data_IF_774213485811
#
_entry.id   IF_774213485811
#
_cell.length_a   1.000
_cell.length_b   1.000
_cell.length_c   1.000
_cell.angle_alpha   90.00
_cell.angle_beta   90.00
_cell.angle_gamma   90.00
#
_symmetry.space_group_name_H-M   'P 1'
#
loop_
_entity.id
_entity.type
_entity.pdbx_description
1 polymer ?
#
# COMPACT_ATOMS: atom_id res chain seq x y z
N UNK A 1 39.85 1.95 34.18
CA UNK A 1 39.32 0.44 33.76
C UNK A 1 38.19 0.80 32.74
N UNK A 2 38.17 0.99 31.42
CA UNK A 2 37.01 1.05 30.31
C UNK A 2 36.33 -0.27 30.08
N UNK A 3 35.18 0.20 29.97
CA UNK A 3 33.93 -0.65 29.77
C UNK A 3 33.81 -1.50 28.67
N UNK A 4 33.83 -3.09 28.61
CA UNK A 4 33.39 -3.42 27.55
C UNK A 4 32.04 -3.93 26.79
N UNK A 5 31.20 -2.95 26.52
CA UNK A 5 30.07 -2.84 25.94
C UNK A 5 29.77 -1.84 25.09
N UNK A 6 30.73 -1.51 23.77
CA UNK A 6 30.31 -0.95 22.50
C UNK A 6 30.48 -2.05 21.34
N UNK A 7 29.92 -2.79 20.62
CA UNK A 7 29.62 -3.39 19.63
C UNK A 7 28.14 -4.31 19.73
N UNK A 8 27.14 -3.62 19.36
CA UNK A 8 26.58 -4.24 18.27
C UNK A 8 26.21 -3.01 17.30
N UNK A 9 27.01 -2.98 16.80
CA UNK A 9 27.05 -2.68 14.86
C UNK A 9 25.78 -3.20 14.57
N UNK A 10 24.70 -2.35 13.70
CA UNK A 10 23.82 -2.84 12.69
C UNK A 10 24.47 -3.35 11.50
N UNK A 11 24.84 -4.50 11.76
CA UNK A 11 25.56 -4.94 10.48
C UNK A 11 24.22 -5.62 9.81
N UNK A 12 23.65 -5.16 8.77
CA UNK A 12 23.10 -5.81 7.56
C UNK A 12 23.64 -6.94 7.14
N UNK A 13 22.80 -8.03 7.28
CA UNK A 13 22.87 -9.39 7.21
C UNK A 13 23.29 -9.85 6.29
N UNK A 14 24.76 -10.11 6.14
CA UNK A 14 25.46 -10.70 4.95
C UNK A 14 24.78 -11.70 3.99
N UNK A 15 24.70 -11.89 2.66
CA UNK A 15 24.46 -12.69 1.60
C UNK A 15 24.83 -14.17 2.46
N UNK A 16 25.63 -14.42 2.83
CA UNK A 16 25.70 -15.78 3.68
C UNK A 16 24.96 -16.22 4.45
N UNK A 17 24.48 -15.20 5.98
CA UNK A 17 24.08 -14.76 6.71
C UNK A 17 22.44 -15.65 6.31
N UNK A 18 22.11 -14.76 4.96
CA UNK A 18 20.45 -14.90 4.61
C UNK A 18 20.73 -16.51 4.31
N UNK A 19 21.86 -17.11 3.42
CA UNK A 19 21.11 -18.09 2.64
C UNK A 19 21.84 -19.64 3.24
N UNK A 20 22.33 -19.34 4.75
CA UNK A 20 22.70 -20.59 5.56
C UNK A 20 21.22 -21.63 5.61
N UNK A 21 20.47 -20.64 6.09
CA UNK A 21 19.51 -21.58 6.62
C UNK A 21 19.21 -22.57 5.29
N UNK A 22 18.56 -22.05 4.36
CA UNK A 22 18.79 -23.00 2.95
C UNK A 22 19.47 -23.86 2.81
N UNK A 23 20.92 -23.46 3.32
CA UNK A 23 21.72 -24.87 2.77
C UNK A 23 21.32 -25.56 3.99
N UNK A 24 20.77 -26.01 5.21
CA UNK A 24 21.01 -26.79 5.84
C UNK A 24 19.27 -27.67 6.00
N UNK A 25 18.59 -27.04 4.72
CA UNK A 25 17.46 -27.62 4.22
C UNK A 25 17.85 -28.67 3.45
N UNK A 26 18.76 -28.36 2.90
CA UNK A 26 19.30 -29.58 1.57
C UNK A 26 20.11 -30.90 2.12
N UNK A 27 20.37 -31.02 3.68
CA UNK A 27 20.23 -31.91 5.02
C UNK A 27 19.67 -33.20 4.97
N UNK A 28 18.43 -32.53 4.72
CA UNK A 28 17.13 -33.62 4.88
C UNK A 28 17.50 -34.45 3.67
N UNK A 29 17.02 -35.88 3.92
CA UNK A 29 17.48 -36.78 2.68
C UNK A 29 16.11 -36.68 1.87
N UNK A 30 14.91 -36.69 2.44
CA UNK A 30 13.63 -36.72 1.73
C UNK A 30 13.96 -35.64 1.26
N UNK A 31 13.27 -35.08 -0.31
CA UNK A 31 12.61 -34.10 -0.86
C UNK A 31 11.81 -33.83 -0.91
N UNK A 32 11.01 -34.48 -0.22
CA UNK A 32 9.20 -33.32 0.25
C UNK A 32 9.34 -32.82 1.45
N UNK A 33 10.04 -33.41 2.68
CA UNK A 33 10.39 -32.40 3.37
C UNK A 33 11.94 -31.39 3.40
N UNK A 34 12.36 -31.85 2.57
CA UNK A 34 13.53 -30.61 1.82
C UNK A 34 12.61 -29.28 1.08
N UNK A 35 11.67 -29.65 0.52
CA UNK A 35 10.82 -28.78 -0.30
C UNK A 35 9.81 -27.88 0.66
N UNK A 36 9.31 -28.65 2.02
CA UNK A 36 8.66 -28.48 3.16
C UNK A 36 9.74 -26.85 4.07
N UNK A 37 10.70 -27.42 4.49
CA UNK A 37 11.64 -26.73 5.55
C UNK A 37 12.16 -25.22 4.36
N UNK A 38 12.78 -25.80 2.93
CA UNK A 38 12.75 -24.85 2.38
C UNK A 38 11.94 -23.32 1.69
N UNK A 39 10.23 -23.66 1.85
CA UNK A 39 9.13 -23.38 2.02
C UNK A 39 8.91 -22.21 3.07
N UNK A 40 9.33 -23.20 4.17
CA UNK A 40 9.36 -22.37 5.52
C UNK A 40 10.70 -20.94 5.67
N UNK A 41 12.14 -21.83 4.98
CA UNK A 41 12.50 -20.08 5.09
C UNK A 41 12.51 -19.36 4.46
N UNK A 42 11.81 -19.81 3.14
CA UNK A 42 11.30 -18.20 2.03
C UNK A 42 9.76 -17.88 2.90
N UNK A 43 8.85 -18.49 3.44
CA UNK A 43 7.83 -17.76 3.87
C UNK A 43 8.33 -16.68 5.06
N UNK A 44 9.37 -17.40 6.11
CA UNK A 44 10.05 -16.33 6.94
C UNK A 44 10.61 -15.19 6.44
N UNK A 45 11.55 -15.66 5.28
CA UNK A 45 11.85 -14.47 4.64
C UNK A 45 11.13 -13.10 3.88
N UNK A 46 9.88 -13.49 3.40
CA UNK A 46 8.97 -13.21 2.46
C UNK A 46 7.78 -12.62 3.85
N UNK A 47 7.71 -12.53 5.14
CA UNK A 47 6.96 -11.85 5.96
C UNK A 47 5.44 -12.91 5.89
N UNK A 48 5.41 -14.22 4.90
CA UNK A 48 4.20 -14.96 4.79
C UNK A 48 4.01 -15.79 6.11
N UNK A 49 3.01 -16.18 6.07
CA UNK A 49 2.45 -16.82 7.22
C UNK A 49 2.81 -18.52 7.17
N UNK A 50 4.21 -19.00 8.94
CA UNK A 50 4.30 -20.46 8.26
C UNK A 50 3.18 -21.34 8.78
N UNK A 51 3.07 -22.27 7.65
CA UNK A 51 2.17 -23.49 7.67
C UNK A 51 2.78 -24.35 8.75
N UNK A 52 1.51 -24.83 9.58
CA UNK A 52 1.61 -25.57 11.12
C UNK A 52 2.65 -27.24 10.45
N UNK A 53 2.69 -27.28 9.05
CA UNK A 53 3.42 -28.55 8.62
C UNK A 53 4.86 -28.64 8.91
N UNK A 54 5.11 -26.86 8.89
CA UNK A 54 6.44 -26.66 8.63
C UNK A 54 7.10 -26.72 10.75
N UNK A 55 6.39 -25.65 11.40
CA UNK A 55 6.72 -25.91 12.81
C UNK A 55 6.38 -27.52 13.37
N UNK A 56 5.84 -28.12 13.12
CA UNK A 56 5.77 -29.81 13.16
C UNK A 56 7.34 -30.31 12.97
N UNK A 57 8.79 -30.23 11.95
CA UNK A 57 9.22 -30.29 11.87
C UNK A 57 10.11 -30.90 12.84
N UNK A 58 11.17 -31.37 13.04
CA UNK A 58 12.28 -31.75 14.26
C UNK A 58 13.19 -30.50 14.00
N UNK A 59 13.44 -30.58 12.40
CA UNK A 59 14.77 -29.49 11.99
C UNK A 59 14.19 -28.28 12.05
N UNK A 60 13.29 -28.02 12.11
CA UNK A 60 12.87 -26.44 12.19
C UNK A 60 13.31 -25.42 12.83
N UNK A 61 13.43 -26.03 14.35
CA UNK A 61 14.15 -25.23 15.57
C UNK A 61 15.47 -24.85 15.29
N UNK A 62 16.49 -25.90 14.78
CA UNK A 62 17.56 -25.52 14.27
C UNK A 62 17.99 -24.37 12.96
N UNK A 63 16.74 -24.86 12.09
CA UNK A 63 16.86 -23.77 11.13
C UNK A 63 16.31 -22.56 11.20
N UNK A 64 15.32 -22.27 12.18
CA UNK A 64 14.77 -20.75 12.86
C UNK A 64 15.71 -20.18 13.47
N UNK A 65 16.70 -21.11 14.24
CA UNK A 65 17.95 -20.80 14.88
C UNK A 65 18.89 -19.78 14.60
N UNK A 66 18.97 -19.68 13.11
CA UNK A 66 19.52 -19.42 11.81
C UNK A 66 19.33 -18.15 11.19
N UNK A 67 17.87 -17.83 11.02
CA UNK A 67 17.33 -16.93 10.54
C UNK A 67 17.33 -16.13 11.29
N UNK A 68 17.90 -14.51 10.58
CA UNK A 68 17.59 -13.13 11.67
C UNK A 68 16.69 -12.98 11.73
N UNK A 69 16.63 -12.25 13.29
CA UNK A 69 15.42 -12.30 13.88
C UNK A 69 14.49 -11.25 12.79
N UNK A 70 13.46 -11.21 12.73
CA UNK A 70 12.77 -10.49 11.86
C UNK A 70 12.84 -9.16 13.01
N UNK A 71 12.73 -7.84 12.44
CA UNK A 71 12.75 -6.77 14.04
C UNK A 71 11.84 -7.22 14.45
N UNK A 72 11.04 -6.92 15.76
CA UNK A 72 10.21 -7.42 16.44
C UNK A 72 9.16 -6.73 15.73
N UNK A 73 7.96 -7.65 15.55
CA UNK A 73 6.40 -7.28 15.04
C UNK A 73 6.73 -5.84 16.17
N UNK A 74 6.81 -4.82 15.45
CA UNK A 74 6.24 -3.50 16.42
C UNK A 74 5.19 -3.89 16.89
N UNK A 75 5.09 -3.77 18.27
CA UNK A 75 3.63 -3.99 19.19
C UNK A 75 2.50 -2.99 18.62
N UNK A 76 1.73 -3.63 17.91
CA UNK A 76 0.20 -3.27 16.89
C UNK A 76 -0.22 -2.99 17.86
N UNK A 77 0.66 -1.38 18.46
CA UNK A 77 -0.74 -0.56 19.52
C UNK A 77 -1.61 -0.42 18.37
N UNK A 78 -2.64 -1.65 18.51
CA UNK A 78 -4.02 -1.16 17.89
C UNK A 78 -4.59 0.20 18.28
N UNK A 79 -4.92 1.43 17.07
CA UNK A 79 -5.45 2.57 17.59
C UNK A 79 -6.67 2.03 18.16
N UNK A 80 -7.38 2.62 19.01
CA UNK A 80 -8.98 3.07 19.23
C UNK A 80 -9.13 2.91 18.04
N UNK A 81 -10.38 2.77 17.64
CA UNK A 81 -11.04 1.99 16.07
C UNK A 81 -11.45 3.76 15.45
N UNK A 82 -10.24 3.90 14.74
CA UNK A 82 -10.43 5.28 14.80
C UNK A 82 -10.54 5.46 13.23
N UNK A 83 -11.84 5.57 12.19
CA UNK A 83 -11.60 5.50 10.82
C UNK A 83 -10.45 6.30 10.33
N UNK A 84 -9.78 5.59 8.99
CA UNK A 84 -8.79 6.44 8.29
C UNK A 84 -8.13 5.36 8.15
N UNK A 85 -6.97 5.95 6.61
CA UNK A 85 -6.02 5.14 6.01
C UNK A 85 -4.59 5.46 6.83
N UNK A 86 -3.99 4.29 7.75
CA UNK A 86 -2.88 4.48 8.37
C UNK A 86 -1.70 4.04 7.86
N UNK A 87 -1.21 5.41 7.52
CA UNK A 87 0.43 5.08 6.87
C UNK A 87 1.43 4.77 7.67
N UNK A 88 2.46 4.25 7.07
CA UNK A 88 3.74 3.74 7.91
C UNK A 88 5.08 4.33 7.74
N UNK A 89 5.71 5.17 8.03
CA UNK A 89 7.09 5.60 7.93
C UNK A 89 8.15 4.34 8.62
N UNK A 90 9.45 4.42 7.83
CA UNK A 90 10.06 3.52 8.50
C UNK A 90 11.35 4.82 9.10
N UNK A 91 11.25 5.77 8.92
CA UNK A 91 11.93 6.82 9.66
C UNK A 91 11.57 7.63 10.82
N UNK A 92 12.31 7.56 11.80
CA UNK A 92 11.77 8.16 13.03
C UNK A 92 11.72 9.42 12.83
N UNK A 93 11.06 10.45 12.93
CA UNK A 93 10.90 11.64 13.02
C UNK A 93 10.74 12.28 14.57
N UNK A 94 12.07 12.40 15.10
CA UNK A 94 12.00 13.62 16.58
C UNK A 94 11.42 14.28 16.85
N UNK A 95 11.09 15.35 15.86
CA UNK A 95 10.43 16.22 15.81
C UNK A 95 8.91 16.62 15.91
N UNK A 96 7.73 15.63 15.49
CA UNK A 96 6.31 15.21 15.93
C UNK A 96 5.81 14.95 16.99
N UNK A 97 5.06 15.19 17.42
CA UNK A 97 4.32 15.39 18.65
C UNK A 97 3.34 14.38 18.44
N UNK A 98 2.78 13.17 19.04
CA UNK A 98 1.33 12.34 19.00
C UNK A 98 0.31 13.71 19.37
N UNK A 99 -0.89 13.62 18.20
CA UNK A 99 -2.02 14.10 18.31
C UNK A 99 -1.62 15.30 17.11
N UNK A 100 -0.26 15.35 16.73
CA UNK A 100 -0.06 16.79 15.61
C UNK A 100 -0.79 16.90 14.56
N UNK A 101 -1.22 17.32 13.84
CA UNK A 101 -1.77 17.37 12.41
C UNK A 101 -0.37 18.14 11.50
N UNK A 102 -0.41 17.19 10.31
CA UNK A 102 0.97 17.44 9.37
C UNK A 102 0.31 17.21 8.03
N UNK A 103 1.05 18.04 7.39
CA UNK A 103 0.91 18.16 6.30
C UNK A 103 2.76 17.58 4.94
N UNK A 104 2.55 16.39 4.69
CA UNK A 104 3.92 15.40 4.43
C UNK A 104 4.16 15.31 2.69
N UNK A 105 4.65 14.99 2.25
CA UNK A 105 5.24 14.01 0.87
C UNK A 105 4.94 12.62 1.47
N UNK A 106 4.38 11.73 0.84
CA UNK A 106 4.08 10.46 0.68
C UNK A 106 4.46 9.30 -0.70
N UNK A 107 5.37 8.78 -0.42
CA UNK A 107 5.29 7.85 -1.86
C UNK A 107 4.24 7.29 -2.35
N UNK A 108 3.16 7.25 -2.64
CA UNK A 108 1.75 6.54 -3.58
C UNK A 108 1.49 6.09 -4.51
N UNK A 109 1.09 4.68 -4.71
CA UNK A 109 1.45 4.43 -6.07
C UNK A 109 2.36 5.34 -7.14
N UNK A 110 3.92 5.00 -6.49
CA UNK A 110 4.66 5.27 -7.61
C UNK A 110 5.25 6.90 -7.22
N UNK A 111 4.26 7.68 -6.79
CA UNK A 111 4.42 8.97 -6.98
C UNK A 111 4.51 9.48 -5.71
N UNK A 112 5.37 11.15 -5.27
CA UNK A 112 5.52 11.75 -4.30
C UNK A 112 4.08 12.31 -4.03
N UNK A 113 2.90 12.23 -3.32
CA UNK A 113 1.64 13.46 -3.24
C UNK A 113 1.64 13.57 -1.42
N UNK A 114 1.08 14.73 -1.43
CA UNK A 114 0.83 15.61 -0.19
C UNK A 114 -0.40 15.02 0.42
N UNK A 115 -0.03 14.13 1.69
CA UNK A 115 -0.11 13.85 2.56
C UNK A 115 -1.43 14.55 3.77
N UNK A 116 -2.38 15.03 4.11
CA UNK A 116 -2.94 15.50 5.32
C UNK A 116 -3.48 14.37 6.40
N UNK A 117 -2.46 14.36 7.63
CA UNK A 117 -3.11 13.18 8.79
C UNK A 117 -2.17 14.29 9.95
N UNK A 118 -2.53 13.22 11.25
CA UNK A 118 -2.78 13.45 12.72
C UNK A 118 -1.65 12.37 12.56
N UNK A 119 -0.56 12.61 13.38
CA UNK A 119 0.56 11.63 14.31
C UNK A 119 -0.39 10.46 15.33
N UNK A 120 -0.30 9.55 14.63
CA UNK A 120 -1.00 8.50 16.28
C UNK A 120 0.17 8.02 17.19
N UNK A 121 1.74 7.64 16.61
CA UNK A 121 2.50 7.15 17.31
C UNK A 121 3.86 7.63 16.38
N UNK A 122 4.92 7.58 17.13
CA UNK A 122 6.11 8.02 16.54
C UNK A 122 7.16 6.83 16.38
N UNK A 123 6.97 5.74 17.16
CA UNK A 123 8.25 4.42 16.56
C UNK A 123 7.38 3.87 16.49
N UNK A 124 7.00 3.37 15.26
CA UNK A 124 7.25 3.44 14.62
C UNK A 124 6.42 4.78 13.52
N UNK A 125 6.73 5.88 13.03
CA UNK A 125 6.16 6.78 12.65
C UNK A 125 4.63 6.38 11.78
N UNK A 126 3.62 6.63 12.79
CA UNK A 126 2.32 6.46 12.12
C UNK A 126 1.45 7.44 11.87
N UNK A 127 1.01 7.68 10.90
CA UNK A 127 0.09 8.82 10.29
C UNK A 127 -1.42 7.96 10.19
N UNK A 128 -1.89 8.90 10.46
CA UNK A 128 -3.59 8.23 10.28
C UNK A 128 -3.67 9.51 9.18
N UNK A 129 -4.54 9.35 8.15
CA UNK A 129 -4.89 9.64 7.32
C UNK A 129 -6.79 9.61 7.08
N UNK A 130 -7.62 11.01 6.85
CA UNK A 130 -8.97 10.50 6.65
C UNK A 130 -9.24 11.61 6.17
N UNK A 131 -10.95 11.23 5.60
CA UNK A 131 -11.21 12.36 4.95
C UNK A 131 -11.79 14.09 5.05
N UNK A 132 -12.07 13.86 6.84
CA UNK A 132 -12.16 14.83 7.27
C UNK A 132 -11.36 16.17 7.26
N UNK A 133 -9.90 15.47 7.62
CA UNK A 133 -9.11 16.18 7.38
C UNK A 133 -8.70 17.14 6.69
N UNK A 134 -9.02 17.05 5.17
CA UNK A 134 -9.22 17.48 4.15
C UNK A 134 -10.14 18.55 3.42
N UNK A 135 -11.25 18.02 4.31
CA UNK A 135 -12.57 19.06 3.97
C UNK A 135 -12.63 19.89 4.98
N UNK A 136 -11.88 19.48 6.27
CA UNK A 136 -11.35 20.94 7.48
C UNK A 136 -10.69 22.27 6.84
N UNK A 137 -9.95 21.38 6.16
CA UNK A 137 -8.71 22.12 5.27
C UNK A 137 -9.05 22.87 4.22
N UNK A 138 -10.52 22.81 3.61
CA UNK A 138 -10.85 23.19 2.90
C UNK A 138 -10.47 22.91 1.36
N UNK A 139 -9.67 21.36 1.34
CA UNK A 139 -8.85 21.01 0.06
C UNK A 139 -9.69 19.79 -0.40
N UNK A 140 -9.40 19.51 -1.73
CA UNK A 140 -10.08 18.42 -2.53
C UNK A 140 -9.51 17.22 -1.80
N UNK A 141 -10.79 16.03 -1.63
CA UNK A 141 -9.72 14.64 -1.21
C UNK A 141 -9.73 13.91 -2.16
N UNK A 142 -8.08 13.63 -1.69
CA UNK A 142 -7.04 12.88 -2.86
C UNK A 142 -7.46 11.61 -3.35
N UNK A 143 -7.12 11.10 -4.75
CA UNK A 143 -7.47 10.18 -5.54
C UNK A 143 -7.10 8.79 -4.10
N UNK A 144 -6.05 8.74 -4.03
CA UNK A 144 -5.76 7.73 -3.25
C UNK A 144 -6.53 7.80 -1.99
N UNK A 145 -6.98 7.68 -1.67
CA UNK A 145 -7.82 8.54 -0.34
C UNK A 145 -9.59 7.75 -0.78
N UNK A 146 -9.86 8.25 -1.43
CA UNK A 146 -10.61 7.94 -2.70
C UNK A 146 -10.85 6.65 -2.72
N UNK A 147 -9.81 6.66 -3.64
CA UNK A 147 -9.74 5.05 -3.74
C UNK A 147 -10.03 3.94 -2.46
N UNK A 148 -8.94 4.24 -1.84
CA UNK A 148 -8.92 3.24 -0.19
C UNK A 148 -10.52 3.31 0.25
N UNK A 149 -11.08 4.50 0.16
CA UNK A 149 -12.77 4.48 1.13
C UNK A 149 -13.52 3.44 -0.14
N UNK A 150 -13.40 3.90 -0.95
CA UNK A 150 -13.73 3.13 -2.31
C UNK A 150 -13.77 1.50 -2.34
N UNK A 151 -12.71 0.53 -2.03
CA UNK A 151 -12.16 -0.29 -1.63
C UNK A 151 -12.97 -1.13 -0.32
N UNK A 152 -12.83 -0.67 0.41
CA UNK A 152 -13.60 -0.97 1.92
C UNK A 152 -14.93 -0.53 1.76
N UNK A 153 -15.65 -0.01 1.05
CA UNK A 153 -17.18 -0.47 0.63
C UNK A 153 -17.41 -1.72 -0.17
N UNK A 154 -16.25 -2.28 -1.14
CA UNK A 154 -16.41 -2.88 -1.90
C UNK A 154 -15.86 -4.33 -1.19
N UNK A 155 -16.05 -4.37 0.20
CA UNK A 155 -15.07 -5.42 1.26
C UNK A 155 -14.14 -5.79 1.09
N UNK A 156 -12.90 -5.28 0.13
CA UNK A 156 -11.50 -5.29 0.28
C UNK A 156 -11.25 -4.84 1.87
N UNK A 157 -10.36 -5.99 2.53
CA UNK A 157 -10.08 -5.86 4.03
C UNK A 157 -9.11 -4.79 3.47
N UNK A 158 -8.92 -4.61 5.01
CA UNK A 158 -8.02 -2.80 5.21
C UNK A 158 -6.39 -2.93 5.10
N UNK A 159 -6.36 -4.34 5.36
CA UNK A 159 -4.56 -4.12 5.20
C UNK A 159 -4.43 -4.33 3.96
N UNK A 160 -5.44 -5.24 2.73
CA UNK A 160 -5.21 -5.06 1.43
C UNK A 160 -5.25 -3.78 0.23
N UNK A 161 -6.57 -3.08 0.69
CA UNK A 161 -6.60 -2.38 0.21
C UNK A 161 -5.84 -0.74 0.58
N UNK A 162 -5.30 -1.19 2.07
CA UNK A 162 -3.67 0.02 2.58
C UNK A 162 -2.34 -0.32 1.27
N UNK A 163 -2.48 -1.47 1.06
CA UNK A 163 -1.10 -2.14 0.28
C UNK A 163 -1.03 -1.45 -0.82
N UNK A 164 -2.76 -1.70 -1.37
CA UNK A 164 -3.13 -1.26 -2.88
C UNK A 164 -2.59 0.07 -3.27
N UNK A 165 -3.02 1.44 -2.48
CA UNK A 165 -2.81 2.49 -2.68
C UNK A 165 -2.04 3.07 -1.99
N UNK A 166 -0.79 2.01 -1.62
CA UNK A 166 1.00 2.30 -1.85
C UNK A 166 1.53 2.20 -2.82
N UNK A 167 1.08 1.04 -3.70
CA UNK A 167 1.79 -0.08 -4.79
C UNK A 167 1.07 0.36 -5.93
N UNK A 168 -0.63 0.43 -5.89
CA UNK A 168 -0.83 1.05 -7.51
C UNK A 168 -1.42 2.40 -7.84
N UNK A 169 -1.07 3.01 -8.91
CA UNK A 169 -1.27 4.31 -9.36
C UNK A 169 -2.75 4.57 -9.01
N UNK A 170 -2.69 5.69 -8.12
CA UNK A 170 -3.71 5.96 -7.06
C UNK A 170 -4.90 6.61 -7.77
N UNK A 171 -4.99 7.16 -9.37
CA UNK A 171 -5.66 7.08 -10.40
C UNK A 171 -6.61 6.08 -10.98
N UNK A 172 -6.07 5.04 -11.43
CA UNK A 172 -5.96 3.83 -11.89
C UNK A 172 -6.59 2.86 -10.96
N UNK A 173 -6.45 3.17 -9.99
CA UNK A 173 -7.00 2.34 -8.38
C UNK A 173 -8.34 3.06 -8.15
N UNK A 174 -8.11 3.72 -8.16
CA UNK A 174 -9.67 4.78 -8.30
C UNK A 174 -10.82 4.53 -9.32
N UNK A 175 -10.08 4.53 -10.41
CA UNK A 175 -11.13 4.13 -11.47
C UNK A 175 -11.47 2.85 -11.47
N UNK A 176 -10.98 1.46 -10.93
CA UNK A 176 -11.53 0.20 -10.70
C UNK A 176 -12.17 0.63 -9.70
N UNK A 177 -12.23 1.04 -8.40
CA UNK A 177 -12.86 1.33 -7.27
C UNK A 177 -14.30 1.90 -8.03
N UNK A 178 -14.48 2.94 -8.06
CA UNK A 178 -15.76 3.46 -8.91
C UNK A 178 -16.50 2.66 -9.96
N UNK A 179 -15.61 2.13 -11.21
CA UNK A 179 -16.28 0.84 -11.94
C UNK A 179 -17.25 -0.24 -11.23
N UNK A 180 -15.94 -0.90 -10.06
CA UNK A 180 -16.53 -2.01 -9.08
C UNK A 180 -17.60 -1.40 -8.60
N UNK A 181 -17.93 -0.32 -7.90
CA UNK A 181 -18.81 -0.15 -7.00
C UNK A 181 -20.35 0.47 -7.69
N UNK A 182 -19.91 0.85 -9.33
CA UNK A 182 -21.23 0.94 -9.96
C UNK A 182 -21.86 -0.32 -10.41
N UNK A 183 -21.42 -1.27 -10.22
CA UNK A 183 -21.59 -2.79 -10.66
C UNK A 183 -21.81 -3.63 -9.84
N UNK A 184 -21.87 -3.27 -8.36
CA UNK A 184 -21.99 -3.97 -6.75
C UNK A 184 -23.11 -4.87 -7.08
N UNK A 185 -24.32 -4.13 -7.87
CA UNK A 185 -25.25 -5.20 -7.53
C UNK A 185 -25.61 -6.06 -7.71
N UNK A 186 -24.73 -6.84 -9.51
CA UNK A 186 -24.57 -7.38 -10.01
C UNK A 186 -23.48 -8.55 -9.68
N UNK A 187 -22.67 -8.11 -8.86
CA UNK A 187 -21.14 -8.94 -8.39
C UNK A 187 -21.82 -9.42 -7.26
N UNK A 188 -21.52 -10.98 -7.39
CA UNK A 188 -21.26 -12.00 -6.75
C UNK A 188 -20.25 -11.94 -5.53
N UNK A 189 -19.32 -11.53 -5.78
CA UNK A 189 -18.19 -10.70 -5.24
C UNK A 189 -17.08 -9.71 -5.54
N UNK A 190 -17.68 -8.85 -5.25
CA UNK A 190 -17.08 -7.67 -5.08
C UNK A 190 -15.92 -7.04 -5.29
N UNK A 191 -15.05 -7.95 -4.12
CA UNK A 191 -13.46 -7.74 -3.85
C UNK A 191 -12.77 -8.67 -4.53
N UNK A 192 -13.04 -9.57 -4.69
CA UNK A 192 -12.73 -10.30 -5.91
C UNK A 192 -12.79 -9.87 -7.33
N UNK A 193 -13.98 -9.31 -8.09
CA UNK A 193 -14.06 -8.84 -8.82
C UNK A 193 -12.50 -7.67 -9.26
N UNK A 194 -12.41 -6.83 -7.92
CA UNK A 194 -11.70 -5.51 -8.01
C UNK A 194 -9.99 -6.29 -7.96
N UNK A 195 -9.88 -7.41 -7.17
CA UNK A 195 -8.34 -8.24 -7.15
C UNK A 195 -8.47 -8.83 -8.75
N UNK A 196 -9.14 -9.05 -9.62
CA UNK A 196 -8.97 -9.39 -11.10
C UNK A 196 -8.51 -8.64 -11.95
N UNK A 197 -9.19 -7.39 -10.98
CA UNK A 197 -9.00 -6.20 -12.82
C UNK A 197 -7.73 -5.70 -12.08
N UNK A 198 -7.08 -5.60 -10.81
CA UNK A 198 -5.73 -4.86 -10.21
C UNK A 198 -4.71 -5.63 -11.15
N UNK A 199 -5.32 -7.63 -10.83
CA UNK A 199 -4.10 -8.22 -11.80
C UNK A 199 -4.04 -7.88 -12.82
N UNK A 200 -5.29 -7.89 -13.76
CA UNK A 200 -5.06 -7.18 -15.51
C UNK A 200 -4.09 -6.16 -15.49
N UNK A 201 -4.24 -5.12 -14.74
CA UNK A 201 -3.56 -4.37 -14.83
C UNK A 201 -1.88 -4.50 -14.67
N UNK A 202 -1.61 -5.09 -13.55
CA UNK A 202 -0.28 -5.88 -13.20
C UNK A 202 0.73 -6.42 -14.33
N UNK A 203 -0.35 -7.14 -15.70
CA UNK A 203 0.02 -8.37 -16.45
C UNK A 203 0.28 -7.31 -17.38
N UNK A 204 -0.74 -6.18 -17.84
CA UNK A 204 -0.73 -5.46 -19.01
C UNK A 204 -1.76 -5.98 -19.79
N UNK A 205 -2.63 -7.17 -19.34
CA UNK A 205 -3.58 -7.73 -19.97
C UNK A 205 -4.87 -6.90 -20.00
N UNK A 206 -5.25 -6.33 -20.86
CA UNK A 206 -6.43 -5.44 -20.84
C UNK A 206 -7.49 -6.83 -20.61
N UNK A 207 -8.15 -6.64 -19.09
CA UNK A 207 -9.25 -7.57 -19.36
C UNK A 207 -9.82 -7.51 -20.60
N UNK A 208 -10.41 -8.48 -21.31
CA UNK A 208 -11.49 -8.53 -22.10
C UNK A 208 -12.44 -8.42 -21.99
N UNK A 209 -13.44 -7.39 -21.85
CA UNK A 209 -14.53 -6.65 -22.04
C UNK A 209 -15.29 -7.37 -23.17
N UNK A 210 -15.81 -8.40 -22.76
CA UNK A 210 -16.55 -8.76 -23.69
C UNK A 210 -17.79 -7.68 -24.00
N UNK A 211 -17.90 -6.83 -25.08
CA UNK A 211 -18.15 -5.92 -26.09
C UNK A 211 -19.00 -7.12 -26.46
N UNK A 212 -20.12 -7.31 -25.97
CA UNK A 212 -21.45 -8.15 -26.45
C UNK A 212 -22.71 -7.63 -26.77
N UNK A 213 -22.90 -6.72 -27.54
CA UNK A 213 -24.20 -6.68 -28.43
C UNK A 213 -25.08 -5.38 -27.70
N UNK A 214 -24.85 -4.52 -28.29
CA UNK A 214 -25.58 -2.97 -28.40
C UNK A 214 -25.83 -3.49 -29.84
N UNK A 215 -27.12 -3.99 -30.19
CA UNK A 215 -27.94 -3.95 -31.30
C UNK A 215 -28.01 -2.56 -32.37
N UNK A 216 -27.12 -2.46 -33.05
CA UNK A 216 -27.51 -1.18 -34.06
C UNK A 216 -28.40 -1.06 -34.82
N UNK A 217 -28.98 0.10 -34.49
CA UNK A 217 -30.21 0.52 -35.88
C UNK A 217 -31.03 1.42 -35.29
N UNK A 218 -31.24 2.59 -34.87
CA UNK A 218 -31.60 3.36 -36.06
C UNK A 218 -31.05 4.38 -36.35
N UNK A 219 -30.91 4.80 -37.58
CA UNK A 219 -30.96 6.22 -38.82
C UNK A 219 -32.21 7.03 -38.53
N UNK A 220 -31.80 8.35 -38.00
CA UNK A 220 -32.60 9.51 -38.48
C UNK A 220 -32.29 10.91 -37.80
N UNK A 221 -31.28 11.67 -38.42
CA UNK A 221 -31.91 13.17 -39.10
C UNK A 221 -32.23 14.13 -38.35
N UNK A 222 -31.75 14.87 -38.39
CA UNK A 222 -31.56 16.27 -38.54
C UNK A 222 -31.13 17.14 -37.42
N UNK A 223 -30.61 18.18 -37.33
CA UNK A 223 -30.04 18.87 -38.82
C UNK A 223 -29.56 20.31 -37.56
N UNK A 224 -28.54 21.07 -38.44
CA UNK A 224 -27.59 22.61 -37.98
C UNK A 224 -27.48 22.93 -36.74
N UNK A 225 -26.09 23.16 -36.77
CA UNK A 225 -25.59 24.82 -36.96
C UNK A 225 -25.51 25.73 -35.35
N UNK A 226 -24.79 26.43 -35.21
CA UNK A 226 -23.63 26.98 -36.03
C UNK A 226 -22.79 28.02 -34.67
N UNK A 227 -21.63 27.72 -35.48
CA UNK A 227 -20.34 29.21 -35.03
C UNK A 227 -20.23 29.62 -33.98
N UNK A 228 -18.95 30.55 -33.88
CA UNK A 228 -18.66 31.67 -33.60
C UNK A 228 -17.73 31.45 -31.69
N UNK A 229 -16.75 31.56 -30.77
CA UNK A 229 -15.33 32.13 -31.73
C UNK A 229 -14.60 32.39 -30.65
N UNK A 230 -13.64 33.23 -30.93
CA UNK A 230 -12.59 33.92 -30.45
C UNK A 230 -11.54 33.41 -29.16
N UNK A 231 -10.72 33.48 -29.77
CA UNK A 231 -9.13 33.39 -29.14
C UNK A 231 -9.29 34.59 -27.31
N UNK A 232 -8.16 34.39 -26.95
CA UNK A 232 -7.58 35.68 -26.30
C UNK A 232 -6.35 34.85 -25.72
N UNK A 233 -4.91 35.23 -25.99
CA UNK A 233 -3.89 35.00 -25.06
C UNK A 233 -4.05 35.79 -23.61
N UNK A 234 -3.12 34.97 -22.29
CA UNK A 234 -2.71 35.93 -21.32
C UNK A 234 -1.88 35.34 -20.60
N UNK A 235 -0.50 35.70 -20.62
CA UNK A 235 0.68 35.61 -19.87
C UNK A 235 0.71 35.78 -18.72
N UNK A 236 1.23 35.09 -17.67
CA UNK A 236 2.02 35.71 -16.39
C UNK A 236 2.12 34.86 -15.60
N UNK A 237 3.89 34.18 -15.23
CA UNK A 237 4.14 34.25 -13.49
C UNK A 237 4.78 35.66 -13.49
N UNK A 238 4.63 36.37 -12.06
CA UNK A 238 5.56 35.32 -11.23
C UNK A 238 5.07 35.54 -9.87
N UNK A 239 6.18 35.03 -8.81
CA UNK A 239 6.22 35.25 -7.42
C UNK A 239 5.95 34.55 -6.00
N UNK A 240 7.05 34.00 -5.95
CA UNK A 240 7.12 33.66 -4.34
C UNK A 240 6.70 35.14 -3.38
N UNK A 241 6.10 34.48 -1.96
CA UNK A 241 7.12 34.91 -0.84
C UNK A 241 6.92 33.79 0.33
N UNK A 242 8.16 34.01 1.02
CA UNK A 242 8.45 33.99 2.14
C UNK A 242 8.30 34.00 3.29
N UNK A 243 8.69 32.60 3.95
CA UNK A 243 8.84 32.89 5.69
C UNK A 243 7.90 33.97 6.06
N UNK A 244 7.40 33.01 7.37
CA UNK A 244 7.54 34.04 8.71
C UNK A 244 7.73 32.63 9.60
N UNK A 245 8.56 32.50 10.79
CA UNK A 245 8.39 32.20 11.78
C UNK A 245 7.71 32.94 12.75
N UNK A 246 7.02 32.39 13.73
CA UNK A 246 6.31 32.94 14.97
C UNK A 246 5.98 32.01 15.50
N UNK A 247 5.47 31.22 16.67
CA UNK A 247 6.27 31.73 17.99
C UNK A 247 6.32 30.65 19.17
#
# INVERSE_FOLDING_TARGET
MPNPASAHADAMPTTGELLNPLALCSRAEDATRRELLMRGVLGHLSAWQLSPEVEADPDWEDVQALLVPHPPEVPAVRPAAKPGLWLYAAEQSTDLECGEFVEWAWPLGGSEQTVLGVVEVQEPLMIRVHRSFYVDAGRPVPAFLRAYDGLLLLKVGERRARILVQQVDSRALLEIAVFAYKRRAELRNPSAYVEALIRSLETGDTPKVASADLPDGDRGAEESASVVGSDVLGQAAPTSPRRRSAQ
#
